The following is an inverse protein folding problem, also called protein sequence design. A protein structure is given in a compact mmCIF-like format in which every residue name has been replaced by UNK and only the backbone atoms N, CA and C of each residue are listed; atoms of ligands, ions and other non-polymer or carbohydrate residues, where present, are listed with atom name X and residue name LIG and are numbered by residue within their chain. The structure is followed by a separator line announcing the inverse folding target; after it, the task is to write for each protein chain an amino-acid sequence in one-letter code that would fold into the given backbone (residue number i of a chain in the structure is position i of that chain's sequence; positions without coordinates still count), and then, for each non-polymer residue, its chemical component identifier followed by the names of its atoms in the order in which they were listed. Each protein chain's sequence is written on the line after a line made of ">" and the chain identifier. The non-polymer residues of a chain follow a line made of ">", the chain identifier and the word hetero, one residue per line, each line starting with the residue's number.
data_IF_970736023889
#
_entry.id   IF_970736023889
#
_cell.length_a   1.000
_cell.length_b   1.000
_cell.length_c   1.000
_cell.angle_alpha   90.00
_cell.angle_beta   90.00
_cell.angle_gamma   90.00
#
_symmetry.space_group_name_H-M   'P 1'
#
loop_
_entity.id
_entity.type
_entity.pdbx_description
1 polymer ?
#
# COMPACT_ATOMS: atom_id res chain seq x y z
N UNK A 1 38.88 -45.66 -3.96
CA UNK A 1 37.14 -45.44 -4.11
C UNK A 1 37.14 -44.37 -4.77
N UNK A 2 36.60 -44.97 -5.91
CA UNK A 2 35.93 -43.78 -6.99
C UNK A 2 34.97 -42.87 -7.26
N UNK A 3 34.79 -41.64 -7.56
CA UNK A 3 34.28 -40.32 -7.31
C UNK A 3 32.36 -41.01 -7.33
N UNK A 4 32.19 -39.98 -6.55
CA UNK A 4 30.65 -39.45 -7.66
C UNK A 4 30.67 -38.13 -6.84
N UNK A 5 30.70 -37.28 -7.78
CA UNK A 5 30.46 -35.67 -7.41
C UNK A 5 28.62 -36.27 -8.13
N UNK A 6 27.54 -35.57 -7.05
CA UNK A 6 26.45 -35.33 -7.57
C UNK A 6 26.14 -33.72 -7.51
N UNK A 7 26.28 -33.22 -8.65
CA UNK A 7 25.71 -31.87 -8.80
C UNK A 7 23.96 -31.95 -8.95
N UNK A 8 23.45 -31.30 -8.08
CA UNK A 8 22.13 -31.07 -8.14
C UNK A 8 22.47 -29.35 -8.62
N UNK A 9 22.44 -29.03 -9.97
CA UNK A 9 21.81 -27.65 -10.14
C UNK A 9 20.44 -27.67 -10.12
N UNK A 10 19.76 -27.13 -8.84
CA UNK A 10 18.60 -26.91 -9.18
C UNK A 10 18.40 -25.20 -9.85
N UNK A 11 17.48 -25.42 -10.53
CA UNK A 11 17.60 -23.82 -11.69
C UNK A 11 17.50 -22.91 -10.65
N UNK A 12 18.35 -21.79 -11.12
CA UNK A 12 18.09 -20.67 -11.14
C UNK A 12 16.57 -20.20 -11.11
N UNK A 13 15.12 -20.02 -10.59
CA UNK A 13 14.24 -19.07 -11.95
C UNK A 13 14.58 -18.07 -12.08
N UNK A 14 14.82 -18.12 -13.41
CA UNK A 14 15.05 -16.90 -14.44
C UNK A 14 13.74 -16.29 -14.23
N UNK A 15 14.03 -14.50 -13.82
CA UNK A 15 12.94 -13.56 -14.25
C UNK A 15 11.54 -13.99 -14.39
N UNK A 16 11.08 -13.92 -12.66
CA UNK A 16 9.65 -13.30 -12.61
C UNK A 16 9.89 -12.05 -12.98
N UNK A 17 9.51 -11.58 -14.11
CA UNK A 17 9.71 -10.11 -14.58
C UNK A 17 8.83 -9.46 -13.41
N UNK A 18 9.79 -7.95 -13.13
CA UNK A 18 9.05 -7.28 -12.03
C UNK A 18 8.52 -6.59 -12.72
N UNK A 19 7.23 -6.83 -11.98
CA UNK A 19 5.53 -5.99 -12.64
C UNK A 19 5.52 -5.06 -12.68
N UNK A 20 6.53 -4.23 -13.45
CA UNK A 20 6.28 -2.82 -13.91
C UNK A 20 4.97 -2.88 -14.15
N UNK A 21 4.52 -2.48 -13.66
CA UNK A 21 3.08 -2.07 -13.30
C UNK A 21 2.96 -0.58 -12.64
N UNK A 22 3.95 0.17 -12.45
CA UNK A 22 3.68 1.32 -11.84
C UNK A 22 3.67 2.36 -13.44
N UNK A 23 2.71 2.49 -13.78
CA UNK A 23 2.15 3.36 -15.09
C UNK A 23 2.30 4.92 -14.34
N UNK A 24 3.43 5.30 -14.96
CA UNK A 24 3.53 6.90 -15.01
C UNK A 24 2.42 7.46 -13.84
N UNK A 25 1.20 7.16 -13.48
CA UNK A 25 0.23 7.84 -12.86
C UNK A 25 -0.04 7.22 -11.64
N UNK A 26 0.13 8.23 -10.85
CA UNK A 26 -0.39 8.64 -9.58
C UNK A 26 0.16 7.61 -8.64
N UNK A 27 1.68 7.72 -7.57
CA UNK A 27 2.18 7.95 -6.47
C UNK A 27 1.31 9.02 -5.72
N UNK A 28 0.15 8.42 -5.24
CA UNK A 28 -0.41 9.75 -4.89
C UNK A 28 0.50 10.56 -3.63
N UNK A 29 0.71 11.83 -4.22
CA UNK A 29 2.29 12.64 -3.76
C UNK A 29 1.24 13.18 -1.98
N UNK A 30 0.92 12.69 -1.32
CA UNK A 30 -0.10 12.96 -0.26
C UNK A 30 0.68 14.44 0.39
N UNK A 31 1.68 15.18 0.25
CA UNK A 31 2.32 16.30 0.80
C UNK A 31 1.36 17.57 -0.45
N UNK A 32 1.38 16.75 -1.84
CA UNK A 32 0.83 17.99 -2.77
C UNK A 32 -0.25 17.60 -2.74
N UNK A 33 -0.76 16.81 -2.27
CA UNK A 33 -2.36 17.07 -1.92
C UNK A 33 -3.10 18.11 -0.76
N UNK A 34 -2.22 17.65 0.25
CA UNK A 34 -2.55 18.27 1.27
C UNK A 34 -2.40 20.38 0.91
N UNK A 35 -1.18 20.38 0.43
CA UNK A 35 -1.05 21.58 -0.48
C UNK A 35 -2.01 22.50 -0.77
N UNK A 36 -2.69 21.44 -1.96
CA UNK A 36 -3.19 21.42 -2.95
C UNK A 36 -4.84 21.79 -2.37
N UNK A 37 -5.38 21.41 -1.67
CA UNK A 37 -6.61 21.40 -0.52
C UNK A 37 -6.68 22.63 0.29
N UNK A 38 -5.51 23.28 0.30
CA UNK A 38 -5.44 24.55 1.39
C UNK A 38 -5.53 25.53 0.43
N UNK A 39 -5.24 25.79 -0.96
CA UNK A 39 -5.98 26.57 -1.59
C UNK A 39 -6.84 26.63 -2.52
N UNK A 40 -7.36 25.53 -2.98
CA UNK A 40 -8.70 25.13 -4.02
C UNK A 40 -8.51 23.52 -3.92
N UNK A 41 -9.66 22.84 -4.54
CA UNK A 41 -10.20 21.48 -4.95
C UNK A 41 -8.51 21.02 -5.70
N UNK A 42 -8.07 19.65 -4.82
CA UNK A 42 -7.28 19.34 -5.33
C UNK A 42 -7.39 18.86 -7.40
N UNK A 43 -8.22 18.48 -7.09
CA UNK A 43 -8.13 17.90 -8.87
C UNK A 43 -8.31 18.88 -9.85
N UNK A 44 -8.49 20.68 -9.20
CA UNK A 44 -8.22 21.52 -10.21
C UNK A 44 -6.66 21.79 -10.69
N UNK A 45 -6.26 20.72 -10.06
CA UNK A 45 -4.30 20.73 -10.30
C UNK A 45 -4.38 19.10 -10.70
N UNK A 46 -5.01 18.53 -11.33
CA UNK A 46 -4.94 17.27 -11.66
C UNK A 46 -4.49 16.31 -10.55
N UNK A 47 -5.00 16.88 -9.84
CA UNK A 47 -4.74 15.56 -8.55
C UNK A 47 -5.63 14.64 -8.16
N UNK A 48 -5.29 13.43 -7.75
CA UNK A 48 -6.68 12.61 -7.95
C UNK A 48 -7.27 13.45 -6.92
N UNK A 49 -8.49 12.88 -6.15
CA UNK A 49 -9.22 13.12 -4.96
C UNK A 49 -8.60 12.51 -3.99
N UNK A 50 -8.59 12.28 -2.73
CA UNK A 50 -8.95 11.25 -2.09
C UNK A 50 -9.28 10.51 -1.48
N UNK A 51 -9.06 9.02 -1.88
CA UNK A 51 -9.97 8.23 -2.00
C UNK A 51 -10.67 8.05 -0.69
N UNK A 52 -12.26 7.92 -0.48
CA UNK A 52 -12.83 7.35 0.54
C UNK A 52 -12.50 6.23 1.13
N UNK A 53 -12.01 6.55 2.57
CA UNK A 53 -11.67 5.03 3.21
C UNK A 53 -12.44 5.25 4.32
N UNK A 54 -12.92 4.17 5.16
CA UNK A 54 -13.23 3.89 6.25
C UNK A 54 -12.61 3.40 7.26
N UNK A 55 -13.00 4.09 8.75
CA UNK A 55 -12.55 3.56 9.92
C UNK A 55 -13.49 2.57 10.24
N UNK A 56 -12.70 1.14 10.62
CA UNK A 56 -13.62 -0.09 11.42
C UNK A 56 -12.82 -0.14 12.71
N UNK A 57 -13.53 -0.32 13.65
CA UNK A 57 -13.35 -0.18 14.76
C UNK A 57 -14.14 -1.33 15.44
N UNK A 58 -13.05 -2.73 16.18
CA UNK A 58 -13.76 -3.84 16.52
C UNK A 58 -12.76 -4.19 17.42
N UNK A 59 -13.30 -4.85 18.88
CA UNK A 59 -12.82 -5.60 19.59
C UNK A 59 -11.56 -4.52 20.34
N UNK A 60 -11.70 -3.48 20.36
CA UNK A 60 -10.34 -2.56 20.98
C UNK A 60 -9.43 -2.35 19.85
N UNK A 61 -9.27 -2.66 18.81
CA UNK A 61 -8.52 -2.84 17.28
C UNK A 61 -9.26 -0.94 16.28
N UNK A 62 -8.44 -0.89 15.85
CA UNK A 62 -8.10 -0.20 14.83
C UNK A 62 -8.20 -0.08 13.20
N UNK A 63 -8.68 -0.36 12.24
CA UNK A 63 -8.78 -0.74 10.95
C UNK A 63 -8.75 0.05 9.75
N UNK A 64 -8.22 0.73 8.25
CA UNK A 64 -8.66 1.47 7.64
C UNK A 64 -8.69 0.38 6.73
N UNK A 65 -9.97 0.85 5.75
CA UNK A 65 -9.96 -0.06 4.82
C UNK A 65 -10.77 1.10 3.47
N UNK A 66 -10.51 1.08 2.57
CA UNK A 66 -11.37 1.48 1.36
C UNK A 66 -12.54 1.82 1.35
N UNK A 67 -13.51 0.38 2.11
CA UNK A 67 -14.76 0.38 1.83
C UNK A 67 -15.20 -0.92 3.73
N UNK A 68 -16.44 -1.19 3.91
CA UNK A 68 -16.42 -1.67 5.23
C UNK A 68 -15.99 -3.07 4.64
N UNK A 69 -16.21 -3.66 3.38
CA UNK A 69 -15.91 -5.62 3.40
C UNK A 69 -14.73 -5.78 2.77
N UNK A 70 -13.68 -4.59 1.98
CA UNK A 70 -12.68 -5.12 1.59
C UNK A 70 -11.37 -4.99 2.60
N UNK A 71 -10.63 -5.72 2.24
CA UNK A 71 -9.16 -5.72 3.38
C UNK A 71 -8.49 -4.67 3.73
N UNK A 72 -8.50 -4.43 5.23
CA UNK A 72 -8.14 -2.94 6.05
C UNK A 72 -6.64 -3.32 4.84
N UNK A 73 -5.84 -1.56 4.62
CA UNK A 73 -4.69 -1.67 4.37
C UNK A 73 -3.76 -1.14 5.82
N UNK A 74 -4.43 -0.68 6.54
CA UNK A 74 -3.69 0.07 7.66
C UNK A 74 -4.44 -0.92 9.14
N UNK A 75 -3.88 -1.46 9.78
CA UNK A 75 -4.49 -2.35 11.09
C UNK A 75 -3.75 -1.99 12.54
N UNK A 76 -4.31 -1.56 13.63
CA UNK A 76 -3.74 -1.15 14.97
C UNK A 76 -4.58 -2.04 15.80
N UNK A 77 -4.19 -2.92 15.89
CA UNK A 77 -4.90 -3.86 16.89
C UNK A 77 -5.11 -3.22 18.18
N UNK A 78 -3.99 -2.56 18.79
CA UNK A 78 -4.26 -1.81 20.39
C UNK A 78 -3.40 -0.06 20.21
N UNK A 79 -4.84 0.23 19.72
CA UNK A 79 -4.60 1.85 19.18
C UNK A 79 -5.09 2.58 20.74
N UNK A 80 -3.41 3.41 21.01
CA UNK A 80 -3.54 4.73 21.94
C UNK A 80 -4.75 5.53 21.79
N UNK A 81 -5.57 6.07 22.38
CA UNK A 81 -6.62 7.63 22.54
C UNK A 81 -5.60 8.62 22.82
N UNK A 82 -5.38 9.50 21.70
CA UNK A 82 -4.74 10.45 22.36
C UNK A 82 -5.72 11.78 22.22
N UNK A 83 -5.76 12.48 23.74
CA UNK A 83 -6.74 13.77 23.41
C UNK A 83 -6.09 14.75 23.13
N UNK A 84 -6.84 15.82 21.76
CA UNK A 84 -6.31 16.49 21.10
C UNK A 84 -6.97 17.94 21.83
#
# INVERSE_FOLDING_TARGET
>A
MTMDEKETATGRPVGSGSRRGTDGRSSMRARVWAVAYRYADPETYGIPALPDWRVISDDGGLALAEDGESDPFIRAERPIRVRR
#
